data_IF_407867436329
#
_entry.id   IF_407867436329
#
_cell.length_a   1.000
_cell.length_b   1.000
_cell.length_c   1.000
_cell.angle_alpha   90.00
_cell.angle_beta   90.00
_cell.angle_gamma   90.00
#
_symmetry.space_group_name_H-M   'P 1'
#
loop_
_entity.id
_entity.type
_entity.pdbx_description
1 polymer ?
#
# COMPACT_ATOMS: atom_id res chain seq x y z
N UNK A 1 12.96 6.93 0.40
CA UNK A 1 12.09 5.53 0.41
C UNK A 1 13.28 4.51 0.31
N UNK A 2 14.26 4.39 -0.21
CA UNK A 2 15.17 3.25 -0.29
C UNK A 2 15.77 3.38 1.23
N UNK A 3 15.61 4.64 1.50
CA UNK A 3 16.07 4.74 2.94
C UNK A 3 15.18 3.96 4.26
N UNK A 4 13.79 4.35 3.97
CA UNK A 4 13.57 3.39 4.86
C UNK A 4 12.81 1.80 4.98
N UNK A 5 13.70 0.94 3.47
CA UNK A 5 14.22 -0.29 3.89
C UNK A 5 15.31 -0.45 4.39
N UNK A 6 15.93 0.36 4.09
CA UNK A 6 17.33 0.10 4.97
C UNK A 6 17.22 0.47 6.58
N UNK A 7 16.65 1.54 6.87
CA UNK A 7 15.46 0.81 8.52
C UNK A 7 14.81 -0.20 8.77
N UNK A 8 15.04 -0.84 8.01
CA UNK A 8 14.37 -2.26 8.29
C UNK A 8 13.01 -2.68 8.11
N UNK A 9 12.54 -1.74 6.88
CA UNK A 9 11.09 -2.43 6.69
C UNK A 9 11.34 -3.18 5.25
N UNK A 10 10.01 -3.88 5.59
CA UNK A 10 10.32 -5.34 4.26
C UNK A 10 9.53 -4.82 3.08
N UNK A 11 8.54 -3.22 3.16
CA UNK A 11 7.87 -3.16 2.13
C UNK A 11 7.25 -1.24 2.13
N UNK A 12 7.78 -0.68 1.22
CA UNK A 12 7.17 1.05 1.26
C UNK A 12 6.31 1.34 0.00
N UNK A 13 5.53 1.66 0.92
CA UNK A 13 4.56 2.28 -0.44
C UNK A 13 4.20 3.83 -0.22
N UNK A 14 4.57 4.05 -1.83
CA UNK A 14 4.79 5.46 -2.03
C UNK A 14 3.54 6.53 -1.13
N UNK A 15 3.50 8.13 -1.14
CA UNK A 15 2.27 8.61 -0.77
C UNK A 15 1.99 9.60 -1.41
N UNK A 16 1.03 10.01 -2.25
CA UNK A 16 0.42 11.13 -3.08
C UNK A 16 0.01 12.41 -2.64
N UNK A 17 0.81 13.23 -1.87
CA UNK A 17 1.14 13.99 -1.23
C UNK A 17 0.36 15.26 -1.83
N UNK A 18 0.65 15.48 -3.50
CA UNK A 18 -0.19 16.55 -4.37
C UNK A 18 -1.35 15.83 -4.72
N UNK A 19 -2.19 16.37 -5.05
CA UNK A 19 -3.60 15.84 -5.25
C UNK A 19 -4.16 16.57 -6.40
N UNK A 20 -4.30 16.83 -7.55
CA UNK A 20 -4.83 17.88 -9.13
C UNK A 20 -6.17 16.79 -9.00
N UNK A 21 -7.03 15.82 -8.00
CA UNK A 21 -8.50 15.48 -8.58
C UNK A 21 -9.53 16.25 -7.71
N UNK A 22 -10.37 15.85 -8.10
CA UNK A 22 -12.09 16.48 -7.60
C UNK A 22 -11.73 16.48 -6.09
N UNK A 23 -12.13 17.14 -5.26
CA UNK A 23 -12.94 17.20 -3.96
C UNK A 23 -13.37 15.77 -3.72
N UNK A 24 -14.45 15.12 -4.53
CA UNK A 24 -15.43 14.44 -4.13
C UNK A 24 -13.90 12.81 -4.37
N UNK A 25 -13.36 12.58 -5.54
CA UNK A 25 -12.64 11.83 -5.52
C UNK A 25 -11.51 11.48 -4.30
N UNK A 26 -11.42 12.63 -3.64
CA UNK A 26 -10.09 12.27 -2.33
C UNK A 26 -10.97 12.43 -1.62
N UNK A 27 -11.92 12.43 -1.72
CA UNK A 27 -13.13 12.07 0.00
C UNK A 27 -13.34 10.73 -0.06
N UNK A 28 -13.96 10.20 -1.61
CA UNK A 28 -14.02 8.53 -1.92
C UNK A 28 -12.85 7.99 -1.32
N UNK A 29 -11.38 8.54 -1.69
CA UNK A 29 -10.41 7.70 -1.43
C UNK A 29 -9.81 7.83 0.04
N UNK A 30 -10.28 8.84 0.48
CA UNK A 30 -9.87 8.90 2.19
C UNK A 30 -10.88 7.41 2.54
N UNK A 31 -12.14 7.48 2.60
CA UNK A 31 -12.88 6.46 3.14
C UNK A 31 -12.53 5.38 2.29
N UNK A 32 -12.38 5.15 1.35
CA UNK A 32 -11.20 3.79 0.38
C UNK A 32 -10.27 3.22 1.73
N UNK A 33 -9.76 4.57 1.56
CA UNK A 33 -8.18 3.80 2.93
C UNK A 33 -8.72 3.68 4.51
N UNK A 34 -9.38 4.25 5.05
CA UNK A 34 -9.96 4.52 6.11
C UNK A 34 -10.64 3.24 6.28
N UNK A 35 -11.43 2.53 5.44
CA UNK A 35 -12.27 1.55 5.79
C UNK A 35 -10.87 -0.21 5.33
N UNK A 36 -9.89 -0.49 4.75
CA UNK A 36 -9.12 -0.45 4.28
C UNK A 36 -8.37 -0.83 5.69
N UNK A 37 -8.14 0.26 6.60
CA UNK A 37 -7.64 0.53 7.69
C UNK A 37 -8.33 -0.63 8.55
N UNK A 38 -9.44 0.08 8.75
CA UNK A 38 -10.46 -0.73 9.64
C UNK A 38 -10.68 -2.15 9.68
N UNK A 39 -10.66 -2.44 8.32
CA UNK A 39 -11.08 -4.26 8.11
C UNK A 39 -9.71 -5.23 8.20
N UNK A 40 -8.97 -4.20 7.79
CA UNK A 40 -7.67 -5.35 7.63
C UNK A 40 -6.32 -5.20 8.75
N UNK A 41 -6.50 -3.99 9.73
CA UNK A 41 -5.50 -3.42 10.80
C UNK A 41 -4.30 -2.70 9.96
N UNK A 42 -4.14 -2.83 8.78
CA UNK A 42 -3.22 -2.20 8.31
C UNK A 42 -3.47 -0.12 7.96
N UNK A 43 -2.37 0.02 8.45
CA UNK A 43 -2.11 1.71 8.18
C UNK A 43 -1.20 2.13 6.95
N UNK A 44 -1.72 2.51 6.24
CA UNK A 44 -1.07 3.19 4.60
C UNK A 44 -1.72 4.39 4.17
N UNK A 45 -0.56 5.56 3.82
CA UNK A 45 -1.44 6.70 3.36
C UNK A 45 -2.42 6.04 2.31
N UNK A 46 -1.35 5.68 1.38
CA UNK A 46 -2.27 5.20 0.02
C UNK A 46 -2.20 4.12 -0.41
N UNK A 47 -3.33 3.08 -0.01
CA UNK A 47 -3.12 1.78 -0.87
C UNK A 47 -3.25 1.89 -2.68
N UNK A 48 -3.70 2.47 -2.85
CA UNK A 48 -4.18 2.25 -4.60
C UNK A 48 -2.72 3.55 -4.83
N UNK A 49 -1.32 3.80 -4.60
CA UNK A 49 -0.44 3.96 -4.93
C UNK A 49 0.44 3.10 -5.97
N UNK A 50 0.93 3.76 -6.83
CA UNK A 50 1.72 2.81 -7.78
C UNK A 50 3.18 2.53 -7.84
N UNK A 51 3.11 3.64 -6.89
CA UNK A 51 4.85 3.20 -6.97
C UNK A 51 5.42 2.98 -5.15
N UNK A 52 5.35 1.68 -5.33
CA UNK A 52 5.92 0.74 -4.34
C UNK A 52 7.08 -0.35 -4.62
N UNK A 53 8.27 -0.02 -3.09
CA UNK A 53 9.30 -0.75 -3.12
C UNK A 53 9.34 -1.89 -2.26
N UNK A 54 10.13 -3.21 -2.37
CA UNK A 54 9.53 -4.25 -1.82
C UNK A 54 10.99 -4.86 -1.59
N UNK A 55 10.90 -5.59 -0.65
CA UNK A 55 12.36 -6.37 -0.73
C UNK A 55 12.08 -7.47 -1.48
N UNK A 56 13.28 -8.63 -1.90
CA UNK A 56 12.86 -9.39 -2.68
C UNK A 56 12.07 -10.52 -2.09
N UNK A 57 12.45 -10.92 -0.27
CA UNK A 57 11.94 -11.91 0.23
C UNK A 57 10.59 -11.73 0.04
N UNK A 58 10.06 -10.17 0.38
CA UNK A 58 8.21 -9.93 0.26
C UNK A 58 7.79 -10.37 -0.96
N UNK A 59 8.22 -10.10 -1.70
CA UNK A 59 7.67 -10.36 -3.13
C UNK A 59 7.85 -11.96 -3.82
N UNK A 60 8.48 -12.69 -3.34
CA UNK A 60 8.78 -14.18 -3.27
C UNK A 60 7.50 -14.93 -2.90
N UNK A 61 7.46 -14.32 -1.18
CA UNK A 61 5.83 -15.02 -0.36
C UNK A 61 5.10 -14.72 -0.96
N UNK A 62 4.98 -13.97 -1.44
CA UNK A 62 3.35 -13.30 -2.01
C UNK A 62 3.13 -13.84 -3.62
N UNK A 63 1.45 -14.78 -3.84
CA UNK A 63 1.39 -15.17 -4.92
C UNK A 63 0.41 -13.97 -5.84
N UNK A 64 1.02 -13.64 -6.84
CA UNK A 64 -0.04 -12.20 -7.39
C UNK A 64 -0.73 -13.00 -8.53
N UNK A 65 -2.17 -12.62 -8.24
CA UNK A 65 -3.14 -13.27 -9.21
C UNK A 65 -4.09 -11.92 -9.86
N UNK A 66 -4.31 -11.57 -11.06
CA UNK A 66 -5.08 -11.08 -11.18
C UNK A 66 -5.07 -9.27 -11.04
N UNK A 67 -5.85 -8.66 -10.32
CA UNK A 67 -5.83 -7.55 -9.82
C UNK A 67 -5.01 -7.19 -8.76
N UNK A 68 -4.50 -7.92 -7.99
CA UNK A 68 -3.87 -8.36 -6.69
C UNK A 68 -2.97 -7.31 -6.63
N UNK A 69 -2.38 -6.45 -7.56
CA UNK A 69 -1.28 -5.76 -7.33
C UNK A 69 -1.52 -4.94 -6.57
N UNK A 70 -2.69 -4.58 -6.51
CA UNK A 70 -3.06 -3.02 -5.78
C UNK A 70 -2.92 -3.91 -3.67
N UNK A 71 -3.27 -4.99 -3.72
CA UNK A 71 -3.33 -5.41 -2.48
C UNK A 71 -2.16 -6.49 -2.00
N UNK A 72 -1.02 -6.23 -2.88
CA UNK A 72 0.35 -6.21 -2.18
C UNK A 72 0.48 -6.05 -1.16
N UNK A 73 0.75 -4.84 -0.45
CA UNK A 73 0.82 -4.14 0.81
C UNK A 73 0.11 -5.01 2.02
N UNK A 74 -0.80 -5.44 1.51
CA UNK A 74 -2.01 -6.04 2.21
C UNK A 74 -1.82 -7.89 2.76
N UNK A 75 -0.94 -8.32 1.72
CA UNK A 75 -1.04 -9.54 1.30
C UNK A 75 0.26 -9.70 1.99
N UNK A 76 0.99 -9.30 2.16
CA UNK A 76 2.21 -9.15 2.76
C UNK A 76 2.15 -9.19 4.36
N UNK A 77 1.22 -8.35 4.43
CA UNK A 77 1.37 -7.96 5.96
C UNK A 77 0.55 -9.22 6.68
N UNK A 78 -0.64 -10.08 5.94
CA UNK A 78 -0.92 -11.31 6.57
C UNK A 78 -0.15 -12.26 6.52
N UNK A 79 1.31 -12.25 6.03
CA UNK A 79 2.05 -13.55 5.94
C UNK A 79 3.23 -13.01 6.91
N UNK A 80 2.88 -12.29 8.07
CA UNK A 80 3.76 -12.03 9.34
C UNK A 80 4.77 -10.63 9.02
#
# INVERSE_FOLDING_TARGET
MLDKLEEGFDLVSGWRMKRRHSGIMIAASKIFNRLMELLWGLHLHDYNCGLKVYRNDVTRSIRLYGGLHRFIPLLAHQQG
#
